data_IF_083903564458
#
_entry.id   IF_083903564458
#
_cell.length_a   1.000
_cell.length_b   1.000
_cell.length_c   1.000
_cell.angle_alpha   90.00
_cell.angle_beta   90.00
_cell.angle_gamma   90.00
#
_symmetry.space_group_name_H-M   'P 1'
#
loop_
_entity.id
_entity.type
_entity.pdbx_description
1 polymer ?
#
# COMPACT_ATOMS: atom_id res chain seq x y z
N UNK A 1 -1.15 9.53 -3.35
CA UNK A 1 -2.65 9.62 -3.94
C UNK A 1 -3.37 8.67 -5.09
N UNK A 2 -4.53 8.79 -4.83
CA UNK A 2 -4.76 7.40 -5.74
C UNK A 2 -4.65 7.54 -7.27
N UNK A 3 -4.02 6.38 -7.60
CA UNK A 3 -3.13 6.05 -9.39
C UNK A 3 -1.72 6.27 -8.95
N UNK A 4 -1.31 6.64 -7.42
CA UNK A 4 0.28 6.50 -7.27
C UNK A 4 1.08 5.53 -7.30
N UNK A 5 1.65 5.23 -8.01
CA UNK A 5 2.98 4.27 -8.01
C UNK A 5 3.99 4.26 -6.63
N UNK A 6 3.92 2.99 -5.77
CA UNK A 6 4.03 3.05 -4.23
C UNK A 6 4.53 1.44 -4.58
N UNK A 7 6.19 1.50 -3.90
CA UNK A 7 6.44 -0.03 -3.28
C UNK A 7 5.77 -0.30 -1.74
N UNK A 8 5.07 -1.52 -1.64
CA UNK A 8 4.78 -2.20 -0.95
C UNK A 8 5.15 -3.14 -0.09
N UNK A 9 5.54 -3.46 1.05
CA UNK A 9 6.13 -4.64 2.16
C UNK A 9 5.03 -5.77 1.65
N UNK A 10 5.04 -6.51 1.02
CA UNK A 10 4.06 -7.82 1.82
C UNK A 10 4.70 -8.79 2.39
N UNK A 11 4.63 -8.65 3.61
CA UNK A 11 4.65 -9.23 4.84
C UNK A 11 3.87 -10.77 4.69
N UNK A 12 4.71 -12.08 4.26
CA UNK A 12 4.10 -13.09 4.39
C UNK A 12 4.84 -13.70 5.42
N UNK A 13 4.46 -15.59 6.05
CA UNK A 13 4.76 -15.89 6.83
C UNK A 13 6.20 -16.50 6.80
N UNK A 14 7.08 -16.35 5.86
CA UNK A 14 8.35 -16.88 5.76
C UNK A 14 9.19 -15.88 4.89
N UNK A 15 8.42 -15.17 4.32
CA UNK A 15 9.16 -13.60 3.36
C UNK A 15 8.73 -12.70 4.01
N UNK A 16 9.65 -11.64 3.80
CA UNK A 16 8.97 -10.00 3.37
C UNK A 16 9.79 -9.82 2.41
N UNK A 17 8.67 -9.24 1.00
CA UNK A 17 9.40 -8.42 -0.58
C UNK A 17 8.11 -7.40 -0.48
N UNK A 18 9.06 -6.45 -1.15
CA UNK A 18 8.65 -5.59 -1.46
C UNK A 18 7.78 -5.24 -2.80
N UNK A 19 6.61 -5.26 -3.39
CA UNK A 19 6.42 -5.10 -4.53
C UNK A 19 6.09 -3.60 -4.89
N UNK A 20 6.05 -3.57 -6.50
CA UNK A 20 5.09 -2.34 -7.01
C UNK A 20 3.85 -2.50 -6.97
N UNK A 21 2.96 -1.28 -6.27
CA UNK A 21 2.05 -1.63 -6.21
C UNK A 21 1.13 -0.11 -7.00
N UNK A 22 -0.04 0.09 -6.97
CA UNK A 22 -0.98 1.08 -7.44
C UNK A 22 -1.91 1.54 -6.15
N UNK A 23 -2.20 2.57 -5.89
CA UNK A 23 -3.25 2.99 -4.95
C UNK A 23 -4.18 3.32 -5.38
N UNK A 24 -5.62 2.13 -5.41
CA UNK A 24 -6.57 1.91 -5.88
C UNK A 24 -7.83 3.72 -4.99
N UNK A 25 -7.83 3.60 -3.81
CA UNK A 25 -8.18 4.10 -2.39
C UNK A 25 -7.76 4.24 -1.32
N UNK A 26 -8.15 5.06 -0.91
CA UNK A 26 -7.60 5.84 0.49
C UNK A 26 -8.80 6.17 1.33
N UNK A 27 -8.69 4.98 2.39
CA UNK A 27 -9.97 5.63 3.35
C UNK A 27 -9.44 6.23 4.99
N UNK A 28 -9.58 7.48 4.26
CA UNK A 28 -8.45 8.85 5.59
C UNK A 28 -9.29 8.24 6.80
N UNK A 29 -8.84 8.52 8.03
CA UNK A 29 -9.06 9.18 9.37
C UNK A 29 -8.63 9.89 10.17
N UNK A 30 -9.06 9.86 10.95
CA UNK A 30 -8.65 11.16 12.02
C UNK A 30 -7.83 11.27 12.94
N UNK A 31 -6.38 11.55 12.31
CA UNK A 31 -5.16 11.00 13.09
C UNK A 31 -4.40 12.65 13.15
N UNK A 32 -3.26 12.56 13.97
CA UNK A 32 -2.66 13.83 14.16
C UNK A 32 -1.07 13.49 13.73
N UNK A 33 -0.01 14.37 13.87
CA UNK A 33 1.17 13.85 13.64
C UNK A 33 2.11 12.81 14.09
N UNK A 34 1.54 12.18 15.24
CA UNK A 34 1.88 10.83 15.44
C UNK A 34 1.92 9.99 14.95
N UNK A 35 1.09 9.77 14.06
CA UNK A 35 0.93 8.69 13.00
C UNK A 35 -0.18 8.49 12.17
N UNK A 36 0.25 8.25 11.00
CA UNK A 36 -1.12 8.23 10.25
C UNK A 36 -1.75 6.57 10.62
N UNK A 37 -3.19 6.91 10.17
CA UNK A 37 -4.31 5.91 10.35
C UNK A 37 -5.41 5.58 9.12
N UNK A 38 -4.56 6.28 8.27
CA UNK A 38 -5.18 5.88 7.43
C UNK A 38 -5.28 4.48 6.66
N UNK A 39 -6.17 4.14 6.01
CA UNK A 39 -6.48 2.36 5.20
C UNK A 39 -5.97 3.04 3.54
N UNK A 40 -4.76 2.32 3.17
CA UNK A 40 -4.74 2.47 1.47
C UNK A 40 -5.12 0.90 0.98
N UNK A 41 -5.93 1.11 0.22
CA UNK A 41 -6.41 0.21 -0.80
C UNK A 41 -5.41 0.28 -1.67
N UNK A 42 -4.58 -1.12 -2.07
CA UNK A 42 -3.27 -1.40 -3.75
C UNK A 42 -3.56 -2.03 -4.39
N UNK A 43 -3.48 -2.60 -5.44
CA UNK A 43 -3.22 -3.06 -6.28
C UNK A 43 -1.86 -3.70 -6.82
N UNK A 44 -1.39 -4.74 -6.34
CA UNK A 44 -0.07 -5.43 -7.04
C UNK A 44 0.13 -5.23 -8.31
N UNK A 45 1.17 -4.91 -8.73
CA UNK A 45 1.18 -5.17 -10.17
C UNK A 45 1.72 -6.34 -10.98
N UNK A 46 2.30 -7.31 -9.99
CA UNK A 46 2.70 -8.68 -10.86
C UNK A 46 1.46 -9.50 -10.81
N UNK A 47 0.40 -8.72 -10.36
CA UNK A 47 -0.89 -9.89 -10.60
C UNK A 47 -2.27 -8.96 -10.74
N UNK A 48 -2.77 -8.90 -11.83
CA UNK A 48 -4.04 -7.57 -12.17
C UNK A 48 -5.05 -8.23 -11.39
N UNK A 49 -5.14 -9.42 -11.53
CA UNK A 49 -6.66 -10.32 -10.24
C UNK A 49 -7.17 -9.46 -9.12
N UNK A 50 -8.25 -9.47 -9.03
CA UNK A 50 -8.64 -8.90 -7.54
C UNK A 50 -8.05 -9.36 -6.52
N UNK A 51 -7.64 -10.73 -6.62
CA UNK A 51 -6.78 -11.15 -5.29
C UNK A 51 -5.51 -10.56 -5.16
N UNK A 52 -5.44 -9.90 -6.13
CA UNK A 52 -3.92 -8.78 -5.80
C UNK A 52 -4.12 -7.69 -5.37
N UNK A 53 -5.85 -7.39 -4.70
CA UNK A 53 -5.89 -6.21 -4.02
C UNK A 53 -5.88 -6.37 -2.26
N UNK A 54 -4.99 -5.55 -1.80
CA UNK A 54 -4.89 -5.26 -0.55
C UNK A 54 -5.10 -4.15 0.47
N UNK A 55 -5.57 -4.06 1.47
CA UNK A 55 -5.79 -3.35 2.53
C UNK A 55 -4.74 -3.02 3.20
N UNK A 56 -3.71 -2.04 3.06
CA UNK A 56 -2.50 -1.83 3.94
C UNK A 56 -2.55 -0.34 4.65
N UNK A 57 -1.61 -0.02 5.73
CA UNK A 57 -0.98 0.97 6.29
C UNK A 57 -0.14 1.57 5.69
N UNK A 58 -0.20 3.08 6.03
CA UNK A 58 0.99 4.03 5.55
C UNK A 58 2.77 3.15 5.76
N UNK A 59 2.78 2.48 6.95
CA UNK A 59 3.72 2.11 7.18
C UNK A 59 4.71 0.99 6.73
N UNK A 60 3.81 0.21 5.76
CA UNK A 60 4.30 -0.67 4.54
C UNK A 60 4.22 -0.18 3.53
N UNK A 61 4.31 0.89 2.83
CA UNK A 61 4.00 2.24 1.54
C UNK A 61 5.34 2.61 1.70
N UNK A 62 6.49 2.83 0.82
CA UNK A 62 7.44 3.68 0.35
C UNK A 62 6.93 4.18 -0.81
N UNK A 63 7.21 5.56 -1.13
CA UNK A 63 6.84 6.78 -2.18
C UNK A 63 7.76 5.99 -3.27
N UNK A 64 8.16 6.06 -4.30
CA UNK A 64 8.97 6.08 -5.11
C UNK A 64 9.16 7.36 -5.91
N UNK A 65 10.59 8.07 -5.74
CA UNK A 65 11.00 9.21 -5.94
C UNK A 65 11.60 8.85 -7.52
N UNK A 66 10.82 8.97 -8.41
CA UNK A 66 11.16 8.74 -9.89
C UNK A 66 11.72 10.67 -10.23
#
# INVERSE_FOLDING_TARGET
MVGGLVLCLQERRDQSIYYDAHVLEIERKTHDIRGCRCLFFIRYDHDSSEASIETVRLRRLCRILG
#
